data_IF_890373673289
#
_entry.id   IF_890373673289
#
_cell.length_a   1.000
_cell.length_b   1.000
_cell.length_c   1.000
_cell.angle_alpha   90.00
_cell.angle_beta   90.00
_cell.angle_gamma   90.00
#
_symmetry.space_group_name_H-M   'P 1'
#
loop_
_entity.id
_entity.type
_entity.pdbx_description
1 polymer ?
#
# COMPACT_ATOMS: atom_id res chain seq x y z
N UNK A 1 4.94 -29.15 -16.36
CA UNK A 1 5.15 -27.72 -16.42
C UNK A 1 3.50 -27.01 -15.93
N UNK A 2 3.40 -25.80 -15.11
CA UNK A 2 2.32 -25.16 -15.19
C UNK A 2 1.38 -24.39 -16.41
N UNK A 3 0.86 -24.72 -17.02
CA UNK A 3 0.25 -23.74 -18.04
C UNK A 3 0.60 -21.79 -17.65
N UNK A 4 1.14 -21.88 -18.51
CA UNK A 4 1.27 -19.75 -18.28
C UNK A 4 -0.38 -19.02 -18.12
N UNK A 5 0.15 -18.44 -17.16
CA UNK A 5 -0.80 -17.92 -16.61
C UNK A 5 -1.56 -16.64 -17.80
N UNK A 6 -2.75 -16.45 -18.04
CA UNK A 6 -3.27 -15.53 -18.70
C UNK A 6 -3.53 -13.98 -18.09
N UNK A 7 -3.81 -12.68 -18.79
CA UNK A 7 -3.89 -11.44 -18.31
C UNK A 7 -5.78 -11.43 -18.71
N UNK A 8 -5.85 -11.42 -17.54
CA UNK A 8 -7.79 -11.67 -17.09
C UNK A 8 -8.07 -9.77 -17.94
N UNK A 9 -7.54 -8.94 -18.40
CA UNK A 9 -7.63 -7.57 -19.01
C UNK A 9 -7.67 -7.87 -20.46
N UNK A 10 -6.87 -8.55 -21.32
CA UNK A 10 -6.60 -9.22 -22.17
C UNK A 10 -5.92 -10.09 -23.17
N UNK A 11 -6.11 -11.18 -21.97
CA UNK A 11 -6.13 -12.71 -22.16
C UNK A 11 -4.20 -12.73 -23.04
N UNK A 12 -3.30 -11.81 -22.92
CA UNK A 12 -2.57 -12.05 -23.07
C UNK A 12 -1.61 -13.15 -22.35
N UNK A 13 -0.48 -13.61 -22.29
CA UNK A 13 0.74 -14.22 -21.18
C UNK A 13 1.07 -13.51 -20.78
N UNK A 14 1.36 -13.66 -19.13
CA UNK A 14 1.92 -13.19 -18.49
C UNK A 14 3.59 -13.53 -18.75
N UNK A 15 4.38 -12.55 -18.65
CA UNK A 15 5.80 -12.52 -18.52
C UNK A 15 6.45 -12.35 -16.61
N UNK A 16 7.42 -12.98 -16.63
CA UNK A 16 8.32 -13.13 -15.04
C UNK A 16 8.64 -11.14 -15.69
N UNK A 17 8.57 -10.47 -14.33
CA UNK A 17 9.45 -8.82 -13.98
C UNK A 17 9.47 -9.09 -12.94
N UNK A 18 10.95 -8.82 -12.51
CA UNK A 18 11.49 -8.70 -11.03
C UNK A 18 11.79 -7.23 -10.74
N UNK A 19 11.21 -6.96 -9.10
CA UNK A 19 11.16 -6.14 -8.85
C UNK A 19 12.14 -6.60 -7.12
N UNK A 20 12.88 -5.38 -6.90
CA UNK A 20 13.35 -5.86 -5.01
C UNK A 20 13.72 -7.31 -5.16
N UNK A 21 13.86 -7.96 -5.95
CA UNK A 21 14.45 -9.53 -6.00
C UNK A 21 13.26 -10.73 -6.24
N UNK A 22 11.99 -9.75 -6.31
CA UNK A 22 10.48 -10.52 -6.02
C UNK A 22 10.38 -10.75 -7.58
N UNK A 23 9.98 -12.12 -8.00
CA UNK A 23 9.07 -11.96 -9.57
C UNK A 23 8.05 -11.83 -9.45
N UNK A 24 7.00 -11.04 -10.55
CA UNK A 24 6.22 -10.91 -10.54
C UNK A 24 5.53 -11.23 -12.12
N UNK A 25 4.55 -11.27 -12.11
CA UNK A 25 3.30 -11.07 -13.16
C UNK A 25 3.41 -10.31 -13.84
N UNK A 26 3.67 -10.25 -14.98
CA UNK A 26 3.23 -8.39 -16.24
C UNK A 26 2.83 -9.26 -17.26
N UNK A 27 1.79 -8.39 -17.78
CA UNK A 27 1.49 -8.44 -19.07
C UNK A 27 1.73 -7.75 -19.82
N UNK A 28 2.34 -8.29 -21.43
CA UNK A 28 3.11 -7.17 -22.15
C UNK A 28 2.20 -6.72 -23.12
N UNK A 29 1.19 -6.75 -23.12
CA UNK A 29 -0.47 -6.41 -23.70
C UNK A 29 -1.11 -5.26 -23.46
N UNK A 30 -1.72 -5.65 -22.04
CA UNK A 30 -1.95 -4.36 -21.71
C UNK A 30 -1.46 -3.17 -20.29
N UNK A 31 -0.24 -3.96 -20.17
CA UNK A 31 0.40 -3.45 -18.51
C UNK A 31 0.07 -3.43 -17.39
N UNK A 32 -0.78 -4.56 -17.36
CA UNK A 32 -1.57 -4.80 -15.94
C UNK A 32 -0.43 -5.93 -15.39
N UNK A 33 -0.70 -5.60 -13.97
CA UNK A 33 -0.13 -6.53 -13.29
C UNK A 33 -0.63 -7.48 -12.47
N UNK A 34 -0.22 -9.07 -11.93
CA UNK A 34 -1.12 -9.98 -10.98
C UNK A 34 0.40 -10.18 -10.07
N UNK A 35 -0.26 -9.90 -8.48
CA UNK A 35 0.17 -10.32 -7.38
C UNK A 35 -0.02 -11.06 -6.90
N UNK A 36 0.81 -11.95 -6.62
CA UNK A 36 0.63 -13.34 -5.95
C UNK A 36 0.52 -13.19 -4.39
N UNK A 37 -0.50 -14.32 -3.55
CA UNK A 37 -0.50 -13.91 -2.15
C UNK A 37 0.95 -13.68 -1.84
N UNK A 38 0.87 -12.45 -0.58
CA UNK A 38 2.21 -12.01 0.17
C UNK A 38 3.44 -11.44 -0.65
N UNK A 39 3.44 -11.48 -2.47
CA UNK A 39 4.08 -10.39 -3.11
C UNK A 39 4.15 -9.21 -2.59
N UNK A 40 3.33 -8.26 -2.62
CA UNK A 40 3.13 -6.91 -1.99
C UNK A 40 3.75 -6.66 -0.88
N UNK A 41 3.42 -7.73 0.09
CA UNK A 41 5.10 -7.81 1.41
C UNK A 41 5.79 -7.12 0.72
N UNK A 42 6.60 -8.13 0.01
CA UNK A 42 8.06 -8.40 -0.41
C UNK A 42 7.96 -7.78 -0.75
N UNK A 43 7.84 -6.52 -1.67
CA UNK A 43 7.31 -5.39 -2.63
C UNK A 43 7.62 -3.90 -1.54
N UNK A 44 7.16 -4.48 -0.18
CA UNK A 44 7.09 -3.09 0.87
C UNK A 44 5.96 -2.54 0.84
N UNK A 45 4.45 -3.39 0.35
CA UNK A 45 3.01 -2.72 0.26
C UNK A 45 2.35 -3.74 1.25
N UNK A 46 2.04 -3.05 1.96
CA UNK A 46 1.24 -3.63 3.75
C UNK A 46 -0.26 -3.64 3.04
N UNK A 47 -1.08 -4.96 2.90
CA UNK A 47 -2.46 -4.79 2.18
C UNK A 47 -3.36 -5.33 3.43
N UNK A 48 -2.40 -5.28 4.43
CA UNK A 48 -3.50 -6.04 5.51
C UNK A 48 -4.33 -5.21 6.41
N UNK A 49 -4.30 -4.07 6.08
CA UNK A 49 -5.28 -2.53 6.78
C UNK A 49 -5.96 -2.22 5.37
N UNK A 50 -5.76 -2.48 4.43
CA UNK A 50 -6.16 -2.50 3.02
C UNK A 50 -7.57 -3.12 2.90
N UNK A 51 -7.30 -4.58 3.37
CA UNK A 51 -8.26 -5.63 3.10
C UNK A 51 -8.73 -6.81 4.02
N UNK A 52 -8.50 -5.37 5.30
CA UNK A 52 -8.81 -6.31 6.95
C UNK A 52 -9.72 -5.72 7.06
N UNK A 53 -10.32 -5.76 8.54
CA UNK A 53 -11.08 -4.85 9.16
C UNK A 53 -10.87 -3.54 10.01
N UNK A 54 -10.03 -2.94 8.88
CA UNK A 54 -9.75 -1.50 9.44
C UNK A 54 -11.53 -0.74 8.46
N UNK A 55 -11.41 0.62 9.65
CA UNK A 55 -12.65 1.58 9.37
C UNK A 55 -12.19 1.96 7.61
N UNK A 56 -10.81 2.13 7.42
CA UNK A 56 -9.97 2.61 6.59
C UNK A 56 -9.91 1.52 5.32
N UNK A 57 -10.46 0.30 5.60
CA UNK A 57 -10.30 -0.86 4.47
C UNK A 57 -10.71 -0.27 3.14
N UNK A 58 -10.28 -1.09 2.06
CA UNK A 58 -11.14 -0.73 0.84
C UNK A 58 -12.59 -1.23 0.59
N UNK A 59 -12.99 -0.66 0.92
CA UNK A 59 -14.82 -0.82 0.07
C UNK A 59 -14.90 -1.63 -0.93
N UNK A 60 -15.86 -2.66 -0.51
CA UNK A 60 -16.07 -3.70 -1.66
C UNK A 60 -17.33 -3.41 -2.70
N UNK A 61 -17.39 -3.70 -3.57
CA UNK A 61 -17.85 -3.10 -4.75
C UNK A 61 -18.41 -4.42 -5.16
N UNK A 62 -18.24 -5.54 -5.16
CA UNK A 62 -19.24 -6.78 -5.73
C UNK A 62 -17.92 -7.66 -6.12
N UNK A 63 -18.02 -8.74 -7.44
CA UNK A 63 -17.50 -9.34 -7.87
C UNK A 63 -17.04 -8.61 -9.27
N UNK A 64 -16.53 -8.76 -9.90
CA UNK A 64 -15.49 -8.65 -11.01
C UNK A 64 -15.62 -9.46 -12.17
N UNK A 65 -16.07 -8.85 -13.67
CA UNK A 65 -15.93 -9.70 -14.64
C UNK A 65 -14.35 -10.18 -15.03
N UNK A 66 -13.45 -10.02 -14.32
CA UNK A 66 -12.10 -10.46 -14.32
C UNK A 66 -12.01 -12.10 -13.67
N UNK A 67 -11.44 -12.67 -13.89
CA UNK A 67 -11.14 -14.32 -13.71
C UNK A 67 -9.69 -14.28 -12.37
N UNK A 68 -9.19 -14.75 -11.65
CA UNK A 68 -8.09 -14.84 -11.18
C UNK A 68 -6.88 -15.85 -11.56
N UNK A 69 -5.76 -15.01 -12.51
CA UNK A 69 -5.22 -15.82 -13.34
C UNK A 69 -4.28 -17.23 -12.70
N UNK A 70 -4.67 -17.99 -11.65
CA UNK A 70 -4.12 -18.97 -11.45
C UNK A 70 -5.45 -20.21 -10.65
N UNK A 71 -6.03 -19.25 -10.42
CA UNK A 71 -7.31 -20.75 -10.47
C UNK A 71 -8.57 -20.37 -11.03
N UNK A 72 -8.68 -19.06 -12.04
CA UNK A 72 -10.54 -18.91 -12.94
C UNK A 72 -11.28 -18.71 -12.35
N UNK A 73 -11.10 -18.31 -11.02
CA UNK A 73 -12.30 -17.88 -10.04
C UNK A 73 -12.68 -16.73 -10.27
N UNK A 74 -13.66 -15.94 -9.89
CA UNK A 74 -14.49 -14.67 -10.25
C UNK A 74 -13.58 -13.79 -9.30
N UNK A 75 -12.69 -12.73 -9.70
CA UNK A 75 -12.13 -11.98 -8.54
C UNK A 75 -13.44 -10.85 -7.97
N UNK A 76 -13.13 -10.35 -6.79
CA UNK A 76 -13.91 -9.11 -6.24
C UNK A 76 -13.39 -7.97 -6.45
N UNK A 77 -13.68 -6.76 -6.55
CA UNK A 77 -13.74 -5.15 -6.70
C UNK A 77 -13.70 -5.06 -6.07
N UNK A 78 -12.74 -3.80 -5.51
CA UNK A 78 -12.66 -2.94 -4.09
C UNK A 78 -11.69 -1.63 -4.40
N UNK A 79 -13.12 -0.78 -3.72
CA UNK A 79 -12.29 0.95 -4.21
C UNK A 79 -11.59 1.40 -2.75
N UNK A 80 -10.28 1.59 -3.09
CA UNK A 80 -9.59 2.55 -1.83
C UNK A 80 -9.57 3.44 -2.19
N UNK A 81 -9.95 4.38 -0.63
CA UNK A 81 -9.39 5.99 -0.77
C UNK A 81 -8.41 6.58 -0.81
N UNK A 82 -8.43 7.30 -1.72
CA UNK A 82 -7.15 8.60 -2.05
C UNK A 82 -7.28 9.83 -1.48
N UNK A 83 -5.93 10.66 -1.14
CA UNK A 83 -6.20 11.67 -1.01
C UNK A 83 -7.16 12.99 -2.35
N UNK A 84 -7.14 12.25 -3.34
CA UNK A 84 -7.53 13.08 -4.65
C UNK A 84 -8.18 11.46 -5.53
N UNK A 85 -9.30 11.43 -4.56
CA UNK A 85 -10.03 9.82 -5.51
C UNK A 85 -9.99 8.45 -4.59
N UNK A 86 -10.79 7.67 -5.64
CA UNK A 86 -9.88 6.22 -5.27
C UNK A 86 -9.15 5.43 -6.12
N UNK A 87 -8.92 4.33 -6.22
CA UNK A 87 -8.21 3.33 -6.63
C UNK A 87 -9.04 2.43 -6.75
N UNK A 88 -9.77 1.50 -8.00
CA UNK A 88 -10.38 0.39 -8.05
C UNK A 88 -8.96 -0.75 -8.36
N UNK A 89 -9.14 -2.20 -6.96
CA UNK A 89 -8.12 -2.99 -7.68
C UNK A 89 -8.92 -4.41 -7.79
N UNK A 90 -8.72 -5.41 -8.23
CA UNK A 90 -9.54 -6.63 -8.13
C UNK A 90 -8.57 -7.50 -7.32
N UNK A 91 -9.00 -8.27 -6.20
CA UNK A 91 -8.68 -9.75 -5.38
C UNK A 91 -9.18 -10.40 -5.39
N UNK A 92 -8.80 -11.74 -5.63
CA UNK A 92 -8.87 -12.58 -5.84
C UNK A 92 -9.44 -13.55 -4.28
N UNK A 93 -10.50 -13.87 -4.21
CA UNK A 93 -10.77 -14.64 -3.10
C UNK A 93 -10.22 -16.13 -2.78
N UNK A 94 -10.05 -16.93 -3.71
CA UNK A 94 -9.25 -18.36 -3.80
C UNK A 94 -8.03 -18.05 -2.92
N UNK A 95 -7.37 -17.20 -3.19
CA UNK A 95 -5.76 -16.94 -3.25
C UNK A 95 -5.28 -15.84 -2.04
N UNK A 96 -6.22 -15.09 -2.32
CA UNK A 96 -5.52 -13.51 -2.25
C UNK A 96 -5.17 -12.71 -3.50
N UNK A 97 -4.18 -12.99 -4.27
CA UNK A 97 -3.88 -12.78 -5.17
C UNK A 97 -4.57 -11.51 -5.95
N UNK A 98 -3.57 -10.07 -5.90
CA UNK A 98 -4.33 -9.04 -6.43
C UNK A 98 -4.04 -8.68 -8.01
N UNK A 99 -4.83 -8.19 -8.56
CA UNK A 99 -4.66 -7.63 -10.88
C UNK A 99 -4.45 -6.07 -9.76
N UNK A 100 -4.29 -5.65 -10.77
CA UNK A 100 -3.79 -4.06 -11.13
C UNK A 100 -3.65 -3.81 -12.57
N UNK A 101 -4.59 -3.09 -12.93
CA UNK A 101 -4.49 -2.12 -14.46
C UNK A 101 -2.96 -1.46 -14.66
N UNK A 102 -2.65 -1.31 -15.47
CA UNK A 102 -1.06 -0.38 -15.72
C UNK A 102 -1.42 1.27 -14.95
N UNK A 103 -2.08 1.94 -14.98
CA UNK A 103 -2.18 2.90 -14.15
C UNK A 103 -2.50 2.79 -12.38
N UNK A 104 -2.73 1.60 -12.56
CA UNK A 104 -3.22 1.34 -10.81
C UNK A 104 -2.38 1.19 -10.03
N UNK A 105 -1.27 0.59 -10.02
CA UNK A 105 0.13 0.69 -9.66
C UNK A 105 0.53 1.29 -8.51
N UNK A 106 0.87 2.38 -8.85
CA UNK A 106 1.07 3.78 -7.79
C UNK A 106 0.01 4.00 -6.56
N UNK A 107 -0.91 4.09 -7.30
CA UNK A 107 -2.22 4.27 -6.86
C UNK A 107 -2.32 3.50 -5.57
N UNK A 108 -2.36 2.22 -6.34
CA UNK A 108 -2.77 1.25 -4.93
C UNK A 108 -1.33 1.34 -3.70
N UNK A 109 -0.42 1.13 -3.92
CA UNK A 109 0.71 1.48 -2.91
C UNK A 109 0.73 2.62 -2.39
N UNK A 110 0.19 3.66 -2.37
CA UNK A 110 -0.39 4.77 -2.22
C UNK A 110 -1.61 4.38 -1.17
N UNK A 111 -2.58 3.95 -1.50
CA UNK A 111 -4.31 3.55 -0.99
C UNK A 111 -3.52 2.88 0.14
N UNK A 112 -2.62 1.19 -0.01
CA UNK A 112 -2.31 0.71 1.29
C UNK A 112 -1.76 1.22 2.02
N UNK A 113 -0.74 1.91 2.13
CA UNK A 113 0.43 2.76 2.74
C UNK A 113 -0.80 3.85 3.40
N UNK A 114 -1.89 4.36 2.92
CA UNK A 114 -2.56 5.34 3.85
C UNK A 114 -3.33 4.62 4.86
N UNK A 115 -4.07 3.57 3.98
CA UNK A 115 -4.74 2.55 5.31
C UNK A 115 -4.06 2.05 6.28
N UNK A 116 -2.48 1.69 6.29
CA UNK A 116 -1.78 1.47 7.45
C UNK A 116 -1.93 2.28 7.92
N UNK A 117 -1.50 3.77 7.97
CA UNK A 117 -0.83 4.77 8.48
C UNK A 117 -2.06 5.40 9.44
N UNK A 118 -3.37 5.13 8.69
CA UNK A 118 -4.66 5.75 9.52
C UNK A 118 -4.99 4.52 10.63
N UNK A 119 -4.54 2.84 10.21
CA UNK A 119 -4.79 1.81 11.28
C UNK A 119 -4.03 2.44 12.45
N UNK A 120 -2.53 3.22 11.81
CA UNK A 120 -1.69 2.92 13.67
C UNK A 120 -2.43 4.26 14.34
N UNK A 121 -2.53 5.68 13.57
CA UNK A 121 -2.90 6.75 14.40
C UNK A 121 -4.36 6.22 15.15
N UNK A 122 -5.57 5.52 14.42
CA UNK A 122 -6.67 5.34 15.00
C UNK A 122 -6.42 4.04 17.16
N UNK A 123 -5.02 3.03 16.28
CA UNK A 123 -4.72 2.02 17.15
C UNK A 123 -4.29 3.19 18.52
N UNK A 124 -3.76 4.54 18.02
CA UNK A 124 -3.08 5.14 18.99
C UNK A 124 -3.80 5.87 19.63
N UNK A 125 -4.99 6.42 19.26
CA UNK A 125 -6.02 7.45 19.79
C UNK A 125 -7.28 6.23 20.31
N UNK A 126 -6.94 5.03 20.33
CA UNK A 126 -7.61 4.14 21.12
C UNK A 126 -7.07 3.60 22.74
N UNK A 127 -5.97 4.09 22.67
CA UNK A 127 -4.75 3.62 23.78
C UNK A 127 -4.84 4.95 24.92
N UNK A 128 -4.62 5.71 23.55
CA UNK A 128 -4.52 6.92 24.89
C UNK A 128 -5.62 7.62 25.29
N UNK A 129 -7.15 7.01 24.38
CA UNK A 129 -8.53 7.68 24.96
C UNK A 129 -8.70 6.47 26.40
N UNK A 130 -8.24 5.11 26.33
CA UNK A 130 -8.41 4.32 27.11
C UNK A 130 -7.57 4.65 28.30
N UNK A 131 -6.29 4.82 28.00
CA UNK A 131 -5.30 5.77 29.73
C UNK A 131 -5.96 6.96 30.12
N UNK A 132 -6.88 7.44 29.55
CA UNK A 132 -7.56 9.08 30.01
C UNK A 132 -9.00 8.81 30.60
N UNK A 133 -8.97 7.82 30.71
CA UNK A 133 -10.42 7.52 31.41
C UNK A 133 -9.75 7.08 33.19
N UNK A 134 -9.17 8.13 33.69
CA UNK A 134 -9.21 7.59 35.37
C UNK A 134 -10.28 7.07 36.24
N UNK A 135 -10.79 6.28 36.53
CA UNK A 135 -12.18 5.22 36.77
C UNK A 135 -13.30 6.66 37.22
N UNK A 136 -14.49 6.42 36.88
CA UNK A 136 -15.64 6.73 37.27
C UNK A 136 -15.65 6.04 38.04
N UNK A 137 -15.35 5.44 39.20
CA UNK A 137 -15.48 5.02 40.64
C UNK A 137 -16.47 6.24 41.16
N UNK A 138 -17.02 5.66 40.93
CA UNK A 138 -18.46 6.41 41.95
C UNK A 138 -18.49 5.08 43.25
N UNK A 139 -17.24 5.07 43.87
CA UNK A 139 -16.65 3.90 44.68
C UNK A 139 -16.82 4.72 46.08
N UNK A 140 -17.52 5.15 47.02
CA UNK A 140 -17.34 5.73 47.88
C UNK A 140 -16.18 5.64 49.04
N UNK A 141 -15.16 6.39 48.74
CA UNK A 141 -14.41 6.38 50.00
C UNK A 141 -14.57 5.53 51.24
N UNK A 142 -14.12 4.30 51.10
CA UNK A 142 -14.12 3.59 52.86
C UNK A 142 -12.75 3.39 53.21
N UNK A 143 -12.35 4.36 53.98
CA UNK A 143 -10.56 4.37 54.44
C UNK A 143 -10.67 3.15 54.91
N UNK A 144 -9.70 2.45 53.91
CA UNK A 144 -8.92 1.50 54.20
C UNK A 144 -7.80 1.80 55.18
N UNK A 145 -7.68 2.11 56.46
CA UNK A 145 -6.48 2.60 57.54
C UNK A 145 -5.00 1.50 57.15
N UNK A 146 -4.43 2.06 56.23
CA UNK A 146 -3.01 2.10 55.78
C UNK A 146 -2.13 2.96 56.00
N UNK A 147 -0.79 2.60 56.59
CA UNK A 147 -0.03 3.14 57.07
C UNK A 147 1.12 3.99 55.57
N UNK A 148 1.32 5.31 56.04
CA UNK A 148 1.89 6.26 55.41
C UNK A 148 3.30 6.14 54.70
N UNK A 149 3.11 5.42 53.50
CA UNK A 149 4.03 5.28 52.76
C UNK A 149 3.90 6.39 51.56
N UNK A 150 5.21 7.47 52.21
CA UNK A 150 5.29 8.59 51.13
C UNK A 150 5.72 8.47 49.69
N UNK A 151 4.56 8.56 48.89
CA UNK A 151 4.51 8.90 47.26
C UNK A 151 5.65 9.82 47.05
N UNK A 152 7.12 9.89 46.52
CA UNK A 152 7.23 11.30 46.63
C UNK A 152 7.35 11.68 44.76
N UNK A 153 6.65 12.42 44.33
CA UNK A 153 6.54 12.51 42.92
C UNK A 153 7.66 13.17 42.33
N UNK A 154 8.40 12.48 40.85
CA UNK A 154 9.39 13.00 40.57
C UNK A 154 9.16 14.52 40.54
N UNK A 155 10.58 15.54 41.18
CA UNK A 155 10.03 17.26 41.00
C UNK A 155 9.43 17.30 39.41
N UNK A 156 8.86 18.27 40.18
CA UNK A 156 7.91 19.20 38.67
C UNK A 156 9.13 19.41 37.89
N UNK A 157 8.93 19.13 36.48
CA UNK A 157 10.33 19.39 35.63
C UNK A 157 9.86 20.68 35.32
N UNK A 158 10.72 21.93 35.51
CA UNK A 158 10.87 23.04 35.25
C UNK A 158 11.01 23.24 33.87
N UNK A 159 10.72 24.88 33.31
CA UNK A 159 10.02 25.20 31.69
C UNK A 159 12.09 24.78 31.09
N UNK A 160 12.93 25.21 32.15
CA UNK A 160 14.08 24.75 32.09
C UNK A 160 14.61 23.81 31.65
N UNK A 161 13.91 22.86 32.40
CA UNK A 161 14.12 21.46 31.92
C UNK A 161 13.67 20.62 30.69
N UNK A 162 12.54 21.26 30.01
CA UNK A 162 11.53 21.31 28.85
C UNK A 162 12.37 21.56 28.00
N UNK A 163 12.82 23.02 28.17
CA UNK A 163 13.62 23.82 26.92
C UNK A 163 15.07 22.89 26.75
N UNK A 164 15.67 22.63 27.54
CA UNK A 164 16.93 21.48 27.65
C UNK A 164 16.69 20.54 27.17
N UNK A 165 15.26 19.48 27.29
CA UNK A 165 15.28 18.40 26.53
C UNK A 165 14.70 18.52 24.97
N UNK A 166 14.19 19.91 24.70
CA UNK A 166 13.71 20.15 23.36
C UNK A 166 15.46 20.64 22.55
N UNK A 167 15.94 21.14 23.12
CA UNK A 167 18.05 21.36 22.61
C UNK A 167 18.56 20.66 22.07
N UNK A 168 18.22 19.15 23.33
CA UNK A 168 19.13 18.07 22.97
C UNK A 168 18.19 17.42 22.37
N UNK A 169 17.20 17.52 21.73
CA UNK A 169 16.36 16.48 20.62
C UNK A 169 16.91 17.15 19.45
N UNK A 170 16.80 18.40 19.20
CA UNK A 170 17.28 19.05 17.89
C UNK A 170 18.41 18.86 17.70
N UNK A 171 19.80 18.67 19.08
CA UNK A 171 21.56 18.34 18.71
C UNK A 171 21.32 17.01 17.65
N UNK A 172 20.42 16.07 18.24
CA UNK A 172 19.89 14.76 17.79
C UNK A 172 19.47 14.81 16.20
N UNK A 173 18.59 15.82 15.78
CA UNK A 173 18.21 15.81 14.54
C UNK A 173 18.80 16.70 13.74
N UNK A 174 20.30 17.45 14.02
CA UNK A 174 21.03 18.06 13.08
C UNK A 174 22.22 17.36 12.77
N UNK A 175 22.31 15.95 12.59
CA UNK A 175 22.82 15.77 11.67
C UNK A 175 21.80 15.01 10.71
N UNK A 176 22.06 15.75 9.26
CA UNK A 176 20.98 15.13 8.40
C UNK A 176 20.62 14.11 7.69
N UNK A 177 19.64 13.24 8.05
CA UNK A 177 19.26 12.73 7.72
C UNK A 177 20.34 12.27 6.38
N UNK A 178 21.27 11.24 6.45
CA UNK A 178 21.63 10.70 5.33
C UNK A 178 20.79 10.92 3.83
N UNK A 179 21.61 11.32 2.98
CA UNK A 179 20.67 11.07 1.65
C UNK A 179 19.86 9.83 1.64
N UNK A 180 19.18 9.33 1.98
CA UNK A 180 18.73 7.88 1.54
C UNK A 180 18.84 8.15 -0.12
N UNK A 181 19.31 7.34 -1.09
CA UNK A 181 19.01 7.63 -2.29
C UNK A 181 17.70 7.36 -3.09
N UNK A 182 16.95 8.69 -2.89
CA UNK A 182 16.32 8.57 -3.45
C UNK A 182 16.23 8.54 -5.01
N UNK A 183 16.72 7.54 -5.62
CA UNK A 183 16.86 7.63 -6.81
C UNK A 183 15.67 8.09 -7.25
N UNK A 184 15.59 8.98 -8.39
CA UNK A 184 14.53 9.70 -8.95
C UNK A 184 13.29 9.04 -9.94
N UNK A 185 12.82 8.33 -9.21
CA UNK A 185 11.83 7.23 -9.95
C UNK A 185 12.47 6.52 -11.09
N UNK A 186 13.25 5.83 -11.39
CA UNK A 186 14.09 5.31 -12.47
C UNK A 186 13.28 4.04 -12.78
N UNK A 187 12.40 3.88 -12.32
CA UNK A 187 11.34 2.84 -12.19
C UNK A 187 10.01 3.42 -13.51
N UNK A 188 9.85 4.84 -13.69
CA UNK A 188 8.78 5.26 -14.25
C UNK A 188 9.36 5.68 -15.28
N UNK A 189 10.81 5.73 -15.81
CA UNK A 189 11.38 5.64 -16.86
C UNK A 189 11.72 4.29 -17.65
N UNK A 190 12.01 3.34 -17.03
CA UNK A 190 12.48 2.43 -17.49
C UNK A 190 10.98 1.74 -18.21
N UNK A 191 9.86 1.63 -17.21
CA UNK A 191 8.63 1.00 -17.44
C UNK A 191 7.81 2.05 -18.54
N UNK A 192 8.36 3.00 -18.36
CA UNK A 192 7.93 4.15 -19.62
C UNK A 192 8.32 4.13 -21.07
N UNK A 193 9.67 3.74 -20.98
CA UNK A 193 10.48 2.98 -22.16
C UNK A 193 10.14 1.52 -22.80
N UNK A 194 10.50 0.65 -21.72
CA UNK A 194 9.52 -0.59 -21.78
C UNK A 194 8.41 -0.39 -22.25
N UNK A 195 6.99 0.06 -22.04
CA UNK A 195 6.10 -0.18 -22.44
C UNK A 195 5.77 1.18 -23.59
N UNK A 196 6.61 2.01 -24.18
CA UNK A 196 7.19 2.74 -25.36
C UNK A 196 7.92 2.08 -26.69
N UNK A 197 8.80 1.04 -26.36
CA UNK A 197 9.52 0.40 -26.58
C UNK A 197 8.21 -1.04 -27.53
N UNK A 198 7.59 -1.58 -26.62
CA UNK A 198 6.36 -2.46 -26.81
C UNK A 198 5.68 -1.83 -27.71
N UNK A 199 4.77 -0.56 -27.44
CA UNK A 199 3.56 0.02 -28.42
C UNK A 199 4.09 0.63 -29.67
N UNK A 200 5.46 0.86 -29.70
CA UNK A 200 5.89 1.20 -31.08
C UNK A 200 6.29 0.05 -32.12
N UNK A 201 6.32 -1.18 -32.17
CA UNK A 201 5.99 -1.81 -33.13
C UNK A 201 4.66 -2.57 -34.27
N UNK A 202 3.59 -1.70 -34.16
CA UNK A 202 2.27 -1.87 -33.78
C UNK A 202 2.11 -0.81 -35.88
N UNK A 203 2.79 -0.32 -36.41
CA UNK A 203 2.07 0.77 -37.46
C UNK A 203 3.00 -0.34 -38.33
N UNK A 204 1.76 -1.15 -39.04
CA UNK A 204 2.11 -1.55 -40.43
C UNK A 204 2.40 -0.83 -41.57
N UNK A 205 3.23 -0.20 -42.22
CA UNK A 205 3.19 0.64 -43.58
C UNK A 205 2.12 0.29 -44.66
N UNK A 206 1.31 1.47 -44.55
CA UNK A 206 0.22 0.91 -45.57
C UNK A 206 1.41 0.61 -46.78
N UNK A 207 0.90 -0.13 -47.42
CA UNK A 207 0.96 -0.82 -48.97
C UNK A 207 0.29 0.14 -50.09
N UNK A 208 1.34 1.23 -50.40
CA UNK A 208 0.85 2.48 -51.15
C UNK A 208 0.57 1.29 -52.43
N UNK A 209 -1.01 1.06 -52.65
CA UNK A 209 -1.15 0.72 -54.00
C UNK A 209 -1.06 1.65 -55.20
N UNK A 210 0.13 1.62 -56.06
CA UNK A 210 1.11 2.37 -56.95
C UNK A 210 0.34 1.51 -58.01
N UNK A 211 -1.02 1.60 -58.42
CA UNK A 211 -1.27 0.62 -60.05
C UNK A 211 -0.85 2.14 -60.77
N UNK A 212 0.15 1.68 -61.55
CA UNK A 212 0.48 2.68 -62.62
C UNK A 212 -0.12 2.06 -63.18
N UNK A 213 -0.87 2.12 -64.08
CA UNK A 213 -1.05 1.87 -66.15
C UNK A 213 -1.15 3.07 -66.97
N UNK A 214 -1.04 2.72 -68.41
CA UNK A 214 0.29 3.94 -69.25
C UNK A 214 -0.38 4.08 -69.72
#
# INVERSE_FOLDING_TARGET
>A
MASPRRCPACDEPFVPFWRRGVELDLCPGCGGMFLEPGEPKLIGVDTRALFGPSVHAARDLGLSSRRCPAHGEAMRRYAAALPRGEVEVERAECCGGVFLDAEETEAFAQAARRAFQLDVDDAWDRRAGAAARPGAGEGGYREPGRARGRFVPPPAQTRADLEEAVRRRRRRTKEPPEPRDTEPNLFMWLLRDFFRALSGRGARPEEDSAEREP
#
